data_IF_302383891012
#
_entry.id   IF_302383891012
#
_cell.length_a   1.000
_cell.length_b   1.000
_cell.length_c   1.000
_cell.angle_alpha   90.00
_cell.angle_beta   90.00
_cell.angle_gamma   90.00
#
_symmetry.space_group_name_H-M   'P 1'
#
loop_
_entity.id
_entity.type
_entity.pdbx_description
1 polymer ?
#
# COMPACT_ATOMS: atom_id res chain seq x y z
N UNK A 1 -18.44 8.83 -17.17
CA UNK A 1 -17.22 8.05 -16.43
C UNK A 1 -17.09 8.93 -15.20
N UNK A 2 -17.56 8.28 -14.41
CA UNK A 2 -17.71 8.35 -12.79
C UNK A 2 -16.68 8.56 -12.25
N UNK A 3 -16.45 9.72 -11.79
CA UNK A 3 -15.48 10.02 -11.37
C UNK A 3 -14.48 9.36 -10.14
N UNK A 4 -13.36 9.67 -9.85
CA UNK A 4 -12.69 9.15 -8.61
C UNK A 4 -13.31 9.76 -7.21
N UNK A 5 -13.50 9.03 -6.52
CA UNK A 5 -14.12 9.30 -5.01
C UNK A 5 -12.97 10.20 -4.48
N UNK A 6 -13.86 11.48 -4.18
CA UNK A 6 -12.89 12.90 -3.10
C UNK A 6 -12.19 12.06 -1.90
N UNK A 7 -12.97 10.68 -1.45
CA UNK A 7 -11.66 9.82 -0.56
C UNK A 7 -10.21 9.75 -1.08
N UNK A 8 -10.18 9.32 -2.23
CA UNK A 8 -9.04 8.71 -2.75
C UNK A 8 -7.98 10.26 -3.33
N UNK A 9 -9.02 10.87 -3.74
CA UNK A 9 -8.40 12.11 -4.54
C UNK A 9 -7.02 12.74 -3.02
N UNK A 10 -7.90 13.00 -1.83
CA UNK A 10 -7.48 13.72 -0.57
C UNK A 10 -6.60 12.59 -0.22
N UNK A 11 -6.66 11.13 -0.08
CA UNK A 11 -5.68 10.91 0.54
C UNK A 11 -4.27 10.87 -0.69
N UNK A 12 -4.35 10.53 -1.92
CA UNK A 12 -3.18 11.00 -3.16
C UNK A 12 -2.63 11.96 -2.29
N UNK A 13 -3.56 12.93 -2.21
CA UNK A 13 -2.66 14.67 -2.25
C UNK A 13 -1.74 14.26 -0.68
N UNK A 14 -2.50 14.08 0.39
CA UNK A 14 -1.62 13.95 1.16
C UNK A 14 -0.53 12.61 1.58
N UNK A 15 -0.66 11.18 0.70
CA UNK A 15 0.78 11.15 0.38
C UNK A 15 1.86 12.02 -0.15
N UNK A 16 1.89 12.51 -0.89
CA UNK A 16 2.61 13.86 -1.86
C UNK A 16 2.94 14.65 -0.76
N UNK A 17 2.38 15.19 -0.52
CA UNK A 17 2.40 16.48 0.97
C UNK A 17 2.95 15.75 2.33
N UNK A 18 2.69 14.63 2.63
CA UNK A 18 3.44 14.37 3.82
C UNK A 18 4.05 12.74 3.87
N UNK A 19 5.29 12.67 2.76
CA UNK A 19 5.85 11.26 2.70
C UNK A 19 6.32 10.75 4.18
N UNK A 20 5.82 9.30 3.90
CA UNK A 20 6.38 8.78 5.37
C UNK A 20 7.70 8.75 4.98
N UNK A 21 8.98 8.40 5.62
CA UNK A 21 10.11 8.09 6.06
C UNK A 21 10.58 6.70 5.53
N UNK A 22 11.43 6.55 4.31
CA UNK A 22 11.94 5.41 4.00
C UNK A 22 10.36 4.74 2.67
N UNK A 23 8.93 5.26 2.88
CA UNK A 23 8.20 4.55 2.09
C UNK A 23 8.04 6.41 0.68
N UNK A 24 7.90 5.70 -0.16
CA UNK A 24 7.80 6.47 -1.15
C UNK A 24 6.29 5.61 -2.16
N UNK A 25 4.97 6.55 -2.08
CA UNK A 25 3.92 6.02 -2.99
C UNK A 25 3.59 7.20 -3.87
N UNK A 26 3.20 6.38 -5.33
CA UNK A 26 3.12 7.35 -6.21
C UNK A 26 1.88 6.65 -7.24
N UNK A 27 0.72 7.67 -7.87
CA UNK A 27 -0.14 6.80 -8.22
C UNK A 27 -0.07 6.55 -9.76
N UNK A 28 -0.20 5.48 -10.74
CA UNK A 28 -0.34 4.98 -11.64
C UNK A 28 -1.01 6.33 -12.17
N UNK A 29 -0.47 6.28 -13.67
CA UNK A 29 -0.16 7.90 -14.75
C UNK A 29 -1.63 7.34 -15.08
N UNK A 30 -1.79 6.03 -15.94
CA UNK A 30 -3.12 5.67 -16.20
C UNK A 30 -4.17 5.39 -15.26
N UNK A 31 -4.10 5.13 -14.15
CA UNK A 31 -4.95 4.72 -12.93
C UNK A 31 -4.68 5.11 -11.87
N UNK A 32 -5.20 5.97 -11.39
CA UNK A 32 -4.97 6.44 -10.20
C UNK A 32 -5.85 6.00 -8.91
N UNK A 33 -6.29 4.73 -9.32
CA UNK A 33 -6.30 3.71 -8.25
C UNK A 33 -5.46 2.84 -8.04
N UNK A 34 -4.34 2.66 -8.62
CA UNK A 34 -3.18 2.16 -8.76
C UNK A 34 -2.05 2.75 -8.11
N UNK A 35 -1.36 2.23 -7.36
CA UNK A 35 0.04 3.16 -6.80
C UNK A 35 1.21 2.27 -7.00
N UNK A 36 1.86 2.99 -7.31
CA UNK A 36 3.73 1.95 -7.29
C UNK A 36 4.26 2.61 -5.83
N UNK A 37 4.82 1.39 -5.00
CA UNK A 37 5.01 1.57 -3.58
C UNK A 37 6.52 1.42 -3.99
N UNK A 38 7.42 2.44 -3.42
CA UNK A 38 8.83 1.57 -2.83
C UNK A 38 9.00 1.56 -1.32
N UNK A 39 9.62 0.43 -0.37
CA UNK A 39 9.65 0.92 0.87
C UNK A 39 11.16 0.79 0.82
N UNK A 40 11.99 1.24 1.43
CA UNK A 40 12.96 0.96 2.20
C UNK A 40 13.06 -0.05 3.60
N UNK A 41 13.91 -1.02 3.10
CA UNK A 41 14.40 -1.93 4.30
C UNK A 41 14.35 -1.43 5.84
N UNK A 42 14.14 -1.80 6.77
CA UNK A 42 14.19 -0.98 8.46
C UNK A 42 15.43 -1.19 8.78
N UNK A 43 15.60 -0.53 9.62
CA UNK A 43 17.31 -0.51 10.08
C UNK A 43 17.53 -1.50 11.12
N UNK A 44 18.41 -2.06 11.44
CA UNK A 44 18.62 -3.36 12.66
C UNK A 44 17.92 -4.38 11.76
N UNK A 45 17.46 -4.74 10.59
CA UNK A 45 17.11 -5.81 10.20
C UNK A 45 17.67 -6.28 9.34
N UNK A 46 17.32 -7.68 8.56
CA UNK A 46 17.78 -8.30 7.52
C UNK A 46 17.94 -7.72 6.28
N UNK A 47 17.01 -7.13 6.44
CA UNK A 47 16.66 -6.10 5.12
C UNK A 47 17.31 -5.08 4.67
N UNK A 48 17.68 -4.37 5.54
CA UNK A 48 18.26 -3.01 5.57
C UNK A 48 19.19 -2.37 4.49
N UNK A 49 19.33 -1.27 4.18
CA UNK A 49 19.61 -1.11 3.34
C UNK A 49 19.02 -1.72 1.29
N UNK A 50 17.69 -2.36 1.76
CA UNK A 50 17.50 -3.16 0.82
C UNK A 50 16.57 -1.58 0.48
N UNK A 51 15.94 -2.06 -1.00
CA UNK A 51 14.85 -1.51 -1.15
C UNK A 51 13.80 -2.31 -1.73
N UNK A 52 12.57 -2.51 -1.41
CA UNK A 52 11.57 -3.32 -2.03
C UNK A 52 10.49 -2.25 -2.52
N UNK A 53 10.01 -2.83 -3.76
CA UNK A 53 8.70 -2.43 -4.94
C UNK A 53 7.86 -3.48 -4.46
N UNK A 54 6.60 -2.40 -3.86
CA UNK A 54 5.56 -3.08 -3.89
C UNK A 54 4.01 -2.48 -5.07
N UNK A 55 2.80 -3.26 -5.16
CA UNK A 55 2.05 -2.19 -6.03
C UNK A 55 0.71 -2.19 -4.93
N UNK A 56 -0.06 -1.49 -5.32
CA UNK A 56 -1.24 -1.38 -4.22
C UNK A 56 -2.15 -0.71 -5.33
N UNK A 57 -3.64 -1.49 -4.75
CA UNK A 57 -5.04 -1.18 -5.62
C UNK A 57 -5.60 -0.95 -4.42
N UNK A 58 -6.47 0.70 -5.08
CA UNK A 58 -8.05 0.79 -4.49
C UNK A 58 -9.26 0.15 -4.74
N UNK A 59 -9.73 -1.20 -4.23
CA UNK A 59 -10.79 -1.80 -5.03
C UNK A 59 -12.17 -0.57 -5.09
N UNK A 60 -12.74 -0.86 -6.39
CA UNK A 60 -14.15 -0.15 -6.06
C UNK A 60 -15.06 0.33 -4.74
N UNK A 61 -14.98 -0.92 -3.87
CA UNK A 61 -15.58 -0.97 -2.61
C UNK A 61 -14.33 -0.26 -1.66
N UNK A 62 -13.35 0.32 -1.77
CA UNK A 62 -12.54 1.54 -0.60
C UNK A 62 -13.39 2.52 -0.64
N UNK A 63 -12.98 3.00 0.96
CA UNK A 63 -12.73 2.01 1.56
C UNK A 63 -13.06 1.21 2.53
N UNK A 64 -14.38 0.39 2.32
CA UNK A 64 -15.05 -0.09 2.84
C UNK A 64 -14.31 -1.65 3.11
N UNK A 65 -13.78 -1.83 1.74
CA UNK A 65 -12.66 -3.02 1.39
C UNK A 65 -11.63 -2.51 1.34
N UNK A 66 -10.60 -2.96 2.16
CA UNK A 66 -8.93 -2.74 2.17
C UNK A 66 -8.57 -3.05 0.93
N UNK A 67 -7.37 -2.20 0.84
CA UNK A 67 -6.60 -2.02 -0.66
C UNK A 67 -5.50 -3.44 -0.25
N UNK A 68 -5.46 -3.47 -1.63
CA UNK A 68 -4.46 -5.02 -2.31
C UNK A 68 -3.11 -4.76 -2.66
N UNK A 69 -2.52 -5.55 -1.67
CA UNK A 69 -0.69 -4.70 -1.63
C UNK A 69 0.10 -6.12 -1.71
N UNK A 70 0.71 -5.94 -2.65
CA UNK A 70 1.65 -7.12 -3.10
C UNK A 70 3.51 -6.85 -2.99
N UNK A 71 4.35 -7.42 -2.78
CA UNK A 71 5.42 -7.47 -3.28
C UNK A 71 5.79 -7.70 -4.54
N UNK A 72 6.45 -6.73 -5.30
CA UNK A 72 6.88 -6.89 -6.58
C UNK A 72 8.86 -7.44 -6.69
N UNK A 73 8.87 -6.68 -5.84
CA UNK A 73 10.38 -7.43 -5.28
C UNK A 73 10.17 -9.00 -4.43
N UNK A 74 11.04 -9.42 -5.19
CA UNK A 74 11.01 -10.96 -4.24
C UNK A 74 11.74 -10.76 -2.76
N UNK A 75 11.15 -11.14 -2.07
CA UNK A 75 11.59 -10.84 -0.78
C UNK A 75 11.43 -12.29 0.02
N UNK A 76 12.41 -12.95 1.13
CA UNK A 76 12.22 -14.24 1.66
C UNK A 76 11.54 -13.46 3.40
N UNK A 77 10.39 -13.82 3.07
CA UNK A 77 9.79 -12.92 4.75
C UNK A 77 8.31 -14.07 5.33
N UNK A 78 8.34 -14.52 6.12
CA UNK A 78 7.47 -15.16 7.18
C UNK A 78 6.36 -15.27 6.42
N UNK A 79 5.79 -13.95 6.07
CA UNK A 79 4.10 -13.56 6.00
C UNK A 79 4.54 -12.61 4.45
N UNK A 80 5.20 -13.29 3.82
CA UNK A 80 5.28 -13.33 2.36
C UNK A 80 5.76 -14.87 1.19
N UNK A 81 4.75 -14.46 0.29
CA UNK A 81 4.66 -15.95 0.11
C UNK A 81 5.18 -15.62 -1.48
N UNK A 82 5.79 -16.77 -2.89
CA UNK A 82 6.62 -16.13 -3.54
C UNK A 82 6.35 -15.74 -4.29
N UNK A 83 4.87 -15.25 -4.45
CA UNK A 83 4.48 -14.51 -5.67
C UNK A 83 3.97 -13.18 -5.04
N UNK A 84 4.83 -12.34 -3.84
CA UNK A 84 4.74 -11.76 -3.27
C UNK A 84 3.34 -10.79 -2.34
N UNK A 85 2.80 -12.34 -2.11
CA UNK A 85 1.31 -11.95 -1.24
C UNK A 85 1.61 -11.73 0.12
N UNK A 86 0.82 -10.63 0.83
CA UNK A 86 1.34 -10.22 2.11
C UNK A 86 0.05 -10.87 2.76
N UNK A 87 0.44 -11.46 4.22
CA UNK A 87 -0.88 -11.90 4.81
C UNK A 87 -0.40 -11.13 6.15
N UNK A 88 -1.06 -10.55 6.36
CA UNK A 88 -1.47 -9.05 7.50
C UNK A 88 -2.87 -8.92 7.50
N UNK A 89 -3.26 -9.31 8.78
CA UNK A 89 -4.31 -9.05 9.98
C UNK A 89 -5.19 -8.58 8.87
N UNK A 90 -4.68 -6.96 9.15
CA UNK A 90 -5.39 -5.45 8.78
C UNK A 90 -5.86 -5.72 7.54
N UNK A 91 -4.86 -6.50 6.61
CA UNK A 91 -5.77 -6.51 4.96
C UNK A 91 -6.57 -7.30 4.79
N UNK A 92 -6.76 -8.83 5.92
CA UNK A 92 -7.50 -9.67 5.64
C UNK A 92 -8.45 -9.64 6.14
N UNK A 93 -9.00 -9.67 7.45
CA UNK A 93 -10.15 -9.76 8.56
C UNK A 93 -10.70 -8.22 8.12
N UNK A 94 -12.05 -7.79 7.81
CA UNK A 94 -13.08 -7.25 7.54
C UNK A 94 -13.67 -6.30 9.22
N UNK A 95 -13.14 -7.07 10.15
CA UNK A 95 -13.24 -6.41 11.16
C UNK A 95 -11.72 -5.83 12.11
N UNK A 96 -10.68 -6.27 11.35
CA UNK A 96 -9.61 -5.50 11.85
C UNK A 96 -9.42 -3.79 10.75
N UNK A 97 -9.64 -4.19 9.34
CA UNK A 97 -10.09 -2.89 8.44
C UNK A 97 -11.46 -2.08 9.39
N UNK A 98 -10.82 -0.57 8.98
CA UNK A 98 -11.77 0.34 9.03
C UNK A 98 -11.79 1.30 8.31
N UNK A 99 -12.94 1.89 8.05
CA UNK A 99 -12.86 3.09 7.23
C UNK A 99 -11.86 4.12 8.05
N UNK A 100 -11.25 4.30 9.22
CA UNK A 100 -10.62 5.09 10.08
C UNK A 100 -9.23 4.96 9.01
N UNK A 101 -8.78 4.05 8.86
CA UNK A 101 -7.50 3.55 8.02
C UNK A 101 -7.12 4.48 7.38
N UNK A 102 -6.22 5.46 6.54
CA UNK A 102 -5.70 5.83 5.38
C UNK A 102 -4.59 4.92 4.95
N UNK A 103 -4.52 5.43 3.75
CA UNK A 103 -3.22 5.19 2.90
C UNK A 103 -2.11 4.98 3.84
N UNK A 104 -1.66 5.92 4.17
CA UNK A 104 -0.72 6.44 5.45
C UNK A 104 -0.47 5.28 6.28
N UNK A 105 -1.83 4.74 6.87
CA UNK A 105 -1.58 3.98 7.88
C UNK A 105 -0.99 2.34 7.54
N UNK A 106 -1.14 2.28 6.16
CA UNK A 106 -0.78 0.92 5.72
C UNK A 106 0.75 0.73 5.23
#
# INVERSE_FOLDING_TARGET
>A
MAGLPHRIIKETQRLLTEPVPGIKAEPDESNARYFHVVIAGPQDSPFERGSFKLELFLPEEYPVAAPKVRFMTKVYHPNVDKLGRICLDILKDKRAWTRLYAMNNI
#
